data_IF_507553629337
#
_entry.id   IF_507553629337
#
_cell.length_a   1.000
_cell.length_b   1.000
_cell.length_c   1.000
_cell.angle_alpha   90.00
_cell.angle_beta   90.00
_cell.angle_gamma   90.00
#
_symmetry.space_group_name_H-M   'P 1'
#
loop_
_entity.id
_entity.type
_entity.pdbx_description
1 polymer ?
#
# COMPACT_ATOMS: atom_id res chain seq x y z
N UNK A 1 -45.59 41.90 23.71
CA UNK A 1 -46.24 40.77 22.80
C UNK A 1 -45.16 39.35 22.69
N UNK A 2 -45.24 38.28 23.41
CA UNK A 2 -45.00 37.38 22.74
C UNK A 2 -44.71 36.17 22.36
N UNK A 3 -44.35 36.09 21.23
CA UNK A 3 -44.69 34.46 20.50
C UNK A 3 -43.21 34.49 19.57
N UNK A 4 -42.43 33.92 20.00
CA UNK A 4 -40.95 33.36 18.96
C UNK A 4 -41.34 32.42 18.72
N UNK A 5 -41.83 31.68 17.71
CA UNK A 5 -42.28 30.32 17.46
C UNK A 5 -40.87 29.35 16.80
N UNK A 6 -40.25 29.09 18.52
CA UNK A 6 -39.48 27.73 18.37
C UNK A 6 -39.89 26.39 17.36
N UNK A 7 -39.22 26.69 16.35
CA UNK A 7 -39.02 25.33 15.20
C UNK A 7 -39.10 24.25 15.98
N UNK A 8 -39.92 23.30 15.96
CA UNK A 8 -40.55 22.29 16.64
C UNK A 8 -39.17 21.29 16.38
N UNK A 9 -38.37 20.76 16.93
CA UNK A 9 -37.37 20.21 17.31
C UNK A 9 -37.97 18.48 17.26
N UNK A 10 -38.65 18.36 15.91
CA UNK A 10 -38.86 16.79 15.86
C UNK A 10 -37.56 15.91 15.54
N UNK A 11 -36.92 14.92 16.74
CA UNK A 11 -36.19 13.94 16.75
C UNK A 11 -36.33 13.30 16.14
N UNK A 12 -35.32 13.34 14.56
CA UNK A 12 -34.83 12.25 13.48
C UNK A 12 -33.59 12.36 13.83
N UNK A 13 -32.52 11.56 14.10
CA UNK A 13 -31.50 11.80 14.22
C UNK A 13 -30.67 10.62 13.13
N UNK A 14 -31.94 10.47 11.90
CA UNK A 14 -31.63 9.99 11.01
C UNK A 14 -31.63 11.55 9.87
N UNK A 15 -30.24 10.88 8.88
CA UNK A 15 -30.45 12.02 7.72
C UNK A 15 -30.12 10.92 6.59
N UNK A 16 -30.66 11.67 5.50
CA UNK A 16 -31.01 11.08 4.28
C UNK A 16 -29.68 11.92 2.93
N UNK A 17 -28.97 10.89 2.61
CA UNK A 17 -27.96 11.64 1.45
C UNK A 17 -28.08 11.27 -0.02
N UNK A 18 -28.51 12.12 -0.78
CA UNK A 18 -28.13 11.48 -2.57
C UNK A 18 -27.20 11.45 -3.23
N UNK A 19 -26.29 11.02 -2.87
CA UNK A 19 -24.93 10.98 -3.39
C UNK A 19 -25.33 10.71 -5.40
N UNK A 20 -25.06 11.58 -6.06
CA UNK A 20 -24.78 11.05 -7.42
C UNK A 20 -26.02 10.21 -7.95
N UNK A 21 -26.93 10.20 -7.40
CA UNK A 21 -28.49 9.62 -7.67
C UNK A 21 -28.46 8.03 -6.48
N UNK A 22 -27.86 7.68 -5.94
CA UNK A 22 -28.29 6.71 -5.17
C UNK A 22 -27.78 7.36 -3.52
N UNK A 23 -29.31 6.90 -2.49
CA UNK A 23 -29.77 7.23 -1.43
C UNK A 23 -29.05 6.83 -0.65
N UNK A 24 -28.16 7.20 0.60
CA UNK A 24 -27.43 6.57 2.07
C UNK A 24 -28.35 7.33 2.53
N UNK A 25 -28.46 6.32 4.38
CA UNK A 25 -28.80 6.64 5.34
C UNK A 25 -27.97 6.27 6.42
N UNK A 26 -28.12 7.80 7.47
CA UNK A 26 -27.08 7.52 8.87
C UNK A 26 -27.92 8.41 9.12
N UNK A 27 -27.03 8.93 10.38
CA UNK A 27 -27.19 9.42 11.56
C UNK A 27 -26.47 10.90 11.53
N UNK A 28 -27.61 12.02 12.01
CA UNK A 28 -26.28 13.62 11.97
C UNK A 28 -24.96 12.85 13.26
N UNK A 29 -25.29 12.38 14.49
CA UNK A 29 -23.76 11.94 14.92
C UNK A 29 -22.66 11.42 14.39
N UNK A 30 -22.93 10.72 13.54
CA UNK A 30 -22.39 10.08 12.38
C UNK A 30 -21.28 11.48 11.49
N UNK A 31 -22.28 12.26 10.48
CA UNK A 31 -21.74 13.02 9.80
C UNK A 31 -20.80 13.95 10.77
N UNK A 32 -21.40 14.35 12.35
CA UNK A 32 -20.59 15.37 12.89
C UNK A 32 -19.62 14.67 13.50
N UNK A 33 -18.73 13.38 13.07
CA UNK A 33 -17.58 12.98 13.44
C UNK A 33 -16.38 13.84 13.39
N UNK A 34 -16.15 14.71 12.54
CA UNK A 34 -15.24 15.53 12.11
C UNK A 34 -15.91 16.69 11.72
N UNK A 35 -15.77 18.24 12.80
CA UNK A 35 -16.41 19.01 13.07
C UNK A 35 -16.22 19.79 11.88
N UNK A 36 -14.88 20.13 10.91
CA UNK A 36 -14.18 20.59 9.98
C UNK A 36 -14.78 20.03 8.51
N UNK A 37 -15.55 18.88 8.60
CA UNK A 37 -15.80 18.15 7.17
C UNK A 37 -17.47 18.87 6.71
N UNK A 38 -17.14 18.64 5.52
CA UNK A 38 -18.47 19.17 4.38
C UNK A 38 -19.38 18.52 5.12
N UNK A 39 -19.68 17.14 5.02
CA UNK A 39 -20.77 16.52 6.12
C UNK A 39 -21.56 17.35 6.69
N UNK A 40 -20.22 17.33 8.27
CA UNK A 40 -20.63 18.11 9.49
C UNK A 40 -21.08 19.64 9.45
N UNK A 41 -20.89 20.63 8.50
CA UNK A 41 -20.95 21.43 8.02
C UNK A 41 -22.76 21.54 7.38
N UNK A 42 -22.93 20.44 6.11
CA UNK A 42 -24.32 20.62 5.89
C UNK A 42 -25.10 19.37 6.93
N UNK A 43 -24.98 18.79 8.15
CA UNK A 43 -25.44 18.35 9.49
C UNK A 43 -25.96 19.89 9.95
N UNK A 44 -25.15 20.68 10.09
CA UNK A 44 -25.24 21.59 10.85
C UNK A 44 -26.47 23.06 10.38
N UNK A 45 -27.14 22.42 8.71
CA UNK A 45 -27.52 23.36 7.82
C UNK A 45 -26.77 24.94 7.74
N UNK A 46 -25.59 24.48 7.89
CA UNK A 46 -24.61 25.93 7.53
C UNK A 46 -25.54 26.72 6.24
N UNK A 47 -25.27 27.84 6.35
CA UNK A 47 -26.44 29.08 5.29
C UNK A 47 -25.33 28.92 3.85
N UNK A 48 -24.24 28.88 4.63
CA UNK A 48 -22.99 29.52 3.45
C UNK A 48 -23.09 28.27 2.37
N UNK A 49 -23.39 26.63 2.65
CA UNK A 49 -23.26 26.07 1.98
C UNK A 49 -24.67 25.53 1.35
N UNK A 50 -24.45 25.58 -0.11
CA UNK A 50 -25.71 24.85 -0.97
C UNK A 50 -26.35 23.29 -0.85
N UNK A 51 -27.34 23.51 0.59
CA UNK A 51 -28.03 22.34 1.17
C UNK A 51 -29.13 22.12 0.17
N UNK A 52 -29.07 22.18 -1.11
CA UNK A 52 -30.36 21.29 -2.03
C UNK A 52 -30.67 20.13 -1.43
N UNK A 53 -32.12 20.30 -1.14
CA UNK A 53 -32.41 18.69 -0.88
C UNK A 53 -34.02 18.82 -1.91
N UNK A 54 -33.82 17.22 -1.84
CA UNK A 54 -34.78 16.08 -2.90
C UNK A 54 -36.35 16.08 -2.37
N UNK A 55 -37.40 16.12 -3.28
CA UNK A 55 -38.61 15.53 -2.72
C UNK A 55 -38.63 14.87 -1.63
N UNK A 56 -37.90 14.08 -0.96
CA UNK A 56 -37.87 13.07 -0.32
C UNK A 56 -37.24 13.45 0.94
N UNK A 57 -36.49 14.74 1.23
CA UNK A 57 -35.96 15.81 2.43
C UNK A 57 -34.60 15.40 2.72
N UNK A 58 -33.67 14.53 1.10
CA UNK A 58 -32.30 14.01 0.71
C UNK A 58 -31.38 15.45 0.22
N UNK A 59 -29.86 15.50 1.52
CA UNK A 59 -29.36 16.06 0.96
C UNK A 59 -28.18 15.38 -0.32
N UNK A 60 -28.57 16.73 -1.70
CA UNK A 60 -28.62 16.37 -3.02
C UNK A 60 -26.42 16.54 -2.78
N UNK A 61 -26.06 15.30 -3.38
CA UNK A 61 -24.40 15.54 -3.43
C UNK A 61 -23.88 15.30 -5.13
N UNK A 62 -23.44 15.96 -5.29
CA UNK A 62 -23.19 15.94 -7.25
C UNK A 62 -21.53 15.19 -6.94
N UNK A 63 -21.60 13.95 -6.49
CA UNK A 63 -20.47 13.03 -6.69
C UNK A 63 -20.68 11.84 -6.84
N UNK A 64 -19.00 10.45 -7.01
CA UNK A 64 -19.87 9.31 -6.67
C UNK A 64 -20.16 8.83 -5.94
N UNK A 65 -21.28 8.28 -5.79
CA UNK A 65 -21.55 7.00 -4.70
C UNK A 65 -21.02 5.78 -4.41
N UNK A 66 -20.39 5.13 -5.14
CA UNK A 66 -19.30 4.02 -5.16
C UNK A 66 -18.00 4.50 -4.31
N UNK A 67 -17.08 5.82 -4.29
CA UNK A 67 -16.49 5.91 -3.45
C UNK A 67 -16.89 6.84 -2.29
N UNK A 68 -18.21 7.02 -2.24
CA UNK A 68 -18.66 7.90 -0.96
C UNK A 68 -18.98 6.49 -0.01
N UNK A 69 -19.36 5.16 -0.18
CA UNK A 69 -19.75 3.89 0.71
C UNK A 69 -18.61 4.01 1.69
N UNK A 70 -17.55 4.28 1.26
CA UNK A 70 -15.84 3.72 2.39
C UNK A 70 -15.69 4.74 3.42
N UNK A 71 -16.20 5.87 2.73
CA UNK A 71 -15.98 7.62 3.09
C UNK A 71 -17.13 7.47 4.74
N UNK A 72 -18.64 6.71 4.33
CA UNK A 72 -19.53 6.69 5.02
C UNK A 72 -19.12 6.03 6.00
N UNK A 73 -18.94 4.38 5.64
CA UNK A 73 -18.06 3.65 6.73
C UNK A 73 -17.19 3.93 8.07
N UNK A 74 -16.26 4.46 7.05
CA UNK A 74 -15.16 5.22 8.13
C UNK A 74 -15.79 5.80 8.90
N UNK A 75 -16.38 7.21 8.59
CA UNK A 75 -17.47 7.91 9.87
C UNK A 75 -18.58 7.21 11.20
N UNK A 76 -18.68 6.02 10.60
CA UNK A 76 -19.57 5.14 11.31
C UNK A 76 -18.57 4.74 12.58
N UNK A 77 -17.18 3.79 12.15
CA UNK A 77 -16.76 2.66 12.85
C UNK A 77 -14.95 3.02 13.04
N UNK A 78 -14.60 4.04 12.28
CA UNK A 78 -13.52 5.27 12.54
C UNK A 78 -12.50 3.70 11.41
N UNK A 79 -12.49 2.81 10.53
CA UNK A 79 -11.73 2.12 10.19
C UNK A 79 -12.14 2.64 8.49
N UNK A 80 -10.74 2.29 7.24
CA UNK A 80 -10.84 2.66 6.68
C UNK A 80 -11.25 0.89 6.15
N UNK A 81 -11.93 0.89 5.03
CA UNK A 81 -12.49 -0.39 3.96
C UNK A 81 -12.67 -0.44 2.83
N UNK A 82 -11.85 -0.94 1.91
CA UNK A 82 -12.33 -0.49 0.38
C UNK A 82 -11.97 -2.11 -0.20
N UNK A 83 -12.97 -2.22 -1.06
CA UNK A 83 -13.30 -3.12 -1.89
C UNK A 83 -12.48 -3.30 -2.93
N UNK A 84 -11.84 -4.77 -3.52
CA UNK A 84 -10.77 -4.64 -4.35
C UNK A 84 -11.02 -4.53 -5.40
N UNK A 85 -12.44 -4.09 -5.79
CA UNK A 85 -12.60 -3.82 -7.18
C UNK A 85 -12.68 -2.00 -7.10
N UNK A 86 -12.46 -1.68 -5.92
CA UNK A 86 -12.45 0.01 -6.05
C UNK A 86 -11.13 0.21 -5.97
N UNK A 87 -10.65 1.96 -6.24
CA UNK A 87 -9.16 2.08 -7.04
C UNK A 87 -9.23 2.97 -5.47
N UNK A 88 -7.92 2.88 -4.76
CA UNK A 88 -7.89 4.50 -3.79
C UNK A 88 -7.52 5.46 -4.20
N UNK A 89 -7.05 5.88 -5.48
CA UNK A 89 -7.22 6.63 -5.80
C UNK A 89 -8.74 7.63 -6.05
N UNK A 90 -9.82 7.03 -6.47
CA UNK A 90 -11.13 7.37 -6.40
C UNK A 90 -11.74 7.68 -5.01
N UNK A 91 -11.08 6.92 -3.65
CA UNK A 91 -11.76 7.08 -2.85
C UNK A 91 -10.60 8.07 -1.72
N UNK A 92 -9.74 8.46 -2.12
CA UNK A 92 -8.83 9.75 -1.48
C UNK A 92 -9.77 10.75 -2.15
N UNK A 93 -10.01 11.22 -3.58
CA UNK A 93 -10.20 11.91 -4.44
C UNK A 93 -11.78 12.52 -2.86
N UNK A 94 -12.61 11.40 -3.18
CA UNK A 94 -13.74 11.78 -1.90
C UNK A 94 -13.45 12.35 -0.77
N UNK A 95 -12.17 11.47 -0.27
CA UNK A 95 -12.06 11.94 0.81
C UNK A 95 -11.42 13.55 1.39
N UNK A 96 -10.60 13.86 0.28
CA UNK A 96 -10.20 15.22 -0.09
C UNK A 96 -11.92 16.13 0.13
N UNK A 97 -12.80 15.68 -1.07
CA UNK A 97 -13.68 16.75 -1.24
C UNK A 97 -14.71 16.80 -0.34
N UNK A 98 -14.63 15.90 0.37
CA UNK A 98 -15.52 15.82 2.16
C UNK A 98 -14.30 16.24 3.37
N UNK A 99 -13.68 17.09 3.30
CA UNK A 99 -12.59 17.01 3.64
C UNK A 99 -11.89 16.30 5.24
N UNK A 100 -11.96 15.33 4.81
CA UNK A 100 -11.72 14.39 6.40
C UNK A 100 -9.91 14.39 6.53
N UNK A 101 -9.41 15.13 6.99
CA UNK A 101 -8.19 15.05 6.93
C UNK A 101 -7.07 14.06 7.36
N UNK A 102 -7.89 13.27 8.31
CA UNK A 102 -7.60 11.56 9.53
C UNK A 102 -7.73 10.47 8.24
N UNK A 103 -8.77 10.28 7.52
CA UNK A 103 -9.09 9.51 6.27
C UNK A 103 -8.40 9.86 4.86
N UNK A 104 -7.84 11.05 4.34
CA UNK A 104 -7.09 11.27 3.30
C UNK A 104 -5.56 10.90 3.60
N UNK A 105 -5.06 11.12 4.67
CA UNK A 105 -3.52 10.71 5.39
C UNK A 105 -3.71 9.06 5.43
N UNK A 106 -4.41 8.45 6.33
CA UNK A 106 -4.57 6.89 5.56
C UNK A 106 -4.67 6.50 4.13
N UNK A 107 -5.34 7.18 3.32
CA UNK A 107 -5.11 6.76 1.83
C UNK A 107 -3.95 6.97 1.45
N UNK A 108 -3.88 8.06 1.61
CA UNK A 108 -2.22 8.41 0.98
C UNK A 108 -0.74 7.21 1.46
N UNK A 109 -1.30 6.53 2.92
CA UNK A 109 -0.42 6.35 3.48
C UNK A 109 -0.43 4.56 2.63
N UNK A 110 -1.97 4.24 2.39
CA UNK A 110 -1.89 3.39 1.68
C UNK A 110 -1.56 3.26 0.28
N UNK A 111 -1.68 3.83 -0.38
CA UNK A 111 -1.27 3.82 -1.73
C UNK A 111 0.42 3.81 -1.87
N UNK A 112 0.95 5.04 -1.06
CA UNK A 112 2.24 4.81 -0.88
C UNK A 112 3.12 3.57 -0.68
N UNK A 113 2.55 2.46 0.41
CA UNK A 113 3.04 1.32 0.88
C UNK A 113 2.46 0.30 -0.68
N UNK A 114 1.51 0.57 -1.10
CA UNK A 114 1.06 0.28 -2.13
C UNK A 114 2.36 0.49 -3.32
N UNK A 115 2.76 1.25 -4.04
CA UNK A 115 3.73 1.69 -4.96
C UNK A 115 4.93 0.83 -4.21
N UNK A 116 5.64 1.33 -3.25
CA UNK A 116 6.83 0.52 -2.07
C UNK A 116 6.84 -1.14 -2.58
N UNK A 117 5.94 -1.58 -2.50
CA UNK A 117 5.37 -3.20 -2.94
C UNK A 117 5.82 -3.37 -4.07
N UNK A 118 5.31 -2.84 -5.10
CA UNK A 118 5.36 -2.83 -6.35
C UNK A 118 6.98 -2.49 -7.14
N UNK A 119 7.80 -1.31 -6.42
CA UNK A 119 9.10 -1.00 -6.50
C UNK A 119 9.91 -1.86 -6.12
N UNK A 120 9.97 -2.52 -4.51
CA UNK A 120 10.83 -3.30 -4.03
C UNK A 120 11.45 -4.62 -4.91
N UNK A 121 10.38 -5.79 -5.46
CA UNK A 121 11.45 -6.43 -6.69
C UNK A 121 12.26 -6.26 -7.68
N UNK A 122 12.01 -4.91 -8.19
CA UNK A 122 12.97 -4.20 -9.44
C UNK A 122 14.44 -3.45 -8.80
N UNK A 123 14.61 -3.36 -7.39
CA UNK A 123 15.74 -2.98 -6.72
C UNK A 123 16.25 -4.21 -6.51
N UNK A 124 15.95 -4.91 -5.53
CA UNK A 124 16.71 -5.97 -5.01
C UNK A 124 16.88 -7.26 -5.50
N UNK A 125 17.46 -7.39 -6.83
CA UNK A 125 18.70 -8.19 -7.69
C UNK A 125 19.52 -7.35 -8.05
N UNK A 126 20.41 -7.93 -6.75
CA UNK A 126 21.91 -7.67 -6.46
C UNK A 126 22.57 -8.87 -7.71
N UNK A 127 23.34 -8.13 -8.53
CA UNK A 127 23.94 -9.35 -8.79
C UNK A 127 25.55 -9.03 -8.40
N UNK A 128 25.95 -10.65 -8.23
CA UNK A 128 27.21 -10.56 -7.83
C UNK A 128 28.21 -11.49 -8.78
N UNK A 129 29.43 -10.75 -9.29
CA UNK A 129 30.31 -11.42 -10.16
C UNK A 129 31.15 -12.12 -9.70
N UNK A 130 31.68 -13.02 -9.78
CA UNK A 130 33.11 -13.64 -9.94
C UNK A 130 34.03 -13.75 -11.00
N UNK A 131 35.15 -13.68 -11.35
CA UNK A 131 36.02 -13.97 -12.11
C UNK A 131 37.09 -15.42 -11.83
N UNK A 132 37.09 -16.21 -12.39
CA UNK A 132 37.38 -17.16 -11.59
C UNK A 132 38.65 -17.74 -12.91
N UNK A 133 39.66 -18.16 -12.16
CA UNK A 133 41.12 -18.37 -13.42
C UNK A 133 41.51 -19.79 -13.16
N UNK A 134 41.47 -20.70 -14.39
CA UNK A 134 41.95 -21.83 -14.64
C UNK A 134 42.63 -22.31 -16.00
N UNK A 135 43.19 -23.58 -16.16
CA UNK A 135 43.98 -23.77 -17.02
C UNK A 135 42.90 -24.44 -18.38
N UNK A 136 43.07 -25.00 -19.34
CA UNK A 136 42.29 -25.48 -20.49
C UNK A 136 42.06 -27.01 -19.95
N UNK A 137 42.85 -27.91 -19.17
CA UNK A 137 42.56 -28.99 -18.74
C UNK A 137 41.67 -29.46 -17.37
N UNK A 138 41.76 -28.19 -16.50
CA UNK A 138 40.55 -27.96 -15.50
C UNK A 138 39.37 -26.91 -15.67
N UNK A 139 39.09 -26.60 -17.42
CA UNK A 139 38.10 -26.02 -17.29
C UNK A 139 36.72 -26.99 -17.01
N UNK A 140 36.40 -27.49 -18.02
CA UNK A 140 35.03 -28.76 -17.64
C UNK A 140 35.06 -29.18 -16.05
N UNK A 141 35.95 -29.32 -15.37
CA UNK A 141 35.89 -29.75 -14.29
C UNK A 141 35.13 -28.93 -13.71
N UNK A 142 35.80 -27.19 -13.58
CA UNK A 142 36.03 -25.95 -13.08
C UNK A 142 34.11 -25.52 -12.99
N UNK A 143 33.69 -25.86 -14.29
CA UNK A 143 32.14 -25.50 -14.93
C UNK A 143 31.35 -26.87 -14.52
N UNK A 144 31.34 -27.53 -14.15
CA UNK A 144 30.76 -28.82 -13.88
C UNK A 144 30.68 -29.24 -12.00
N UNK A 145 31.86 -28.21 -11.21
CA UNK A 145 31.56 -28.42 -10.12
C UNK A 145 31.20 -26.87 -9.43
N UNK A 146 30.62 -26.27 -10.51
CA UNK A 146 30.49 -24.55 -9.83
C UNK A 146 29.72 -24.71 -8.80
N UNK A 147 29.31 -24.42 -7.65
CA UNK A 147 28.53 -24.08 -6.33
C UNK A 147 26.91 -23.72 -6.83
N UNK A 148 26.32 -24.10 -6.32
CA UNK A 148 24.23 -24.11 -6.76
C UNK A 148 24.34 -22.20 -6.56
N UNK A 149 23.63 -21.68 -7.22
CA UNK A 149 23.00 -20.66 -7.84
C UNK A 149 24.25 -19.65 -8.47
N UNK A 150 25.10 -20.45 -9.02
CA UNK A 150 26.44 -19.56 -9.80
C UNK A 150 25.60 -19.59 -11.30
N UNK A 151 25.99 -18.61 -12.09
CA UNK A 151 25.82 -18.90 -13.30
C UNK A 151 27.14 -18.41 -13.89
N UNK A 152 27.30 -19.49 -15.50
CA UNK A 152 28.47 -18.93 -16.03
C UNK A 152 27.59 -17.90 -16.98
N UNK A 153 28.51 -16.50 -17.33
CA UNK A 153 28.49 -15.49 -17.67
C UNK A 153 29.11 -15.28 -19.51
N UNK A 154 30.64 -15.99 -19.46
CA UNK A 154 31.34 -15.57 -20.38
C UNK A 154 32.56 -16.16 -19.56
N UNK A 155 33.49 -17.19 -21.43
CA UNK A 155 34.84 -17.50 -21.31
C UNK A 155 35.38 -16.58 -21.72
N UNK A 156 37.14 -16.21 -21.44
CA UNK A 156 37.98 -15.25 -22.18
C UNK A 156 39.52 -15.68 -21.77
N UNK A 157 39.67 -16.30 -23.13
CA UNK A 157 40.83 -16.91 -23.16
C UNK A 157 42.07 -15.55 -23.29
N UNK A 158 43.18 -15.82 -22.40
CA UNK A 158 44.10 -15.28 -22.15
C UNK A 158 45.14 -16.15 -23.39
N UNK A 159 45.07 -15.65 -24.32
CA UNK A 159 46.33 -15.95 -25.08
C UNK A 159 47.71 -16.93 -24.53
N UNK A 160 48.46 -17.23 -24.86
CA UNK A 160 49.46 -17.69 -24.49
C UNK A 160 50.64 -16.74 -25.64
N UNK A 161 51.31 -15.80 -24.33
CA UNK A 161 52.29 -14.91 -25.01
C UNK A 161 53.29 -15.98 -26.11
N UNK A 162 53.55 -15.96 -27.24
CA UNK A 162 54.23 -16.50 -27.82
C UNK A 162 55.72 -16.87 -27.10
N UNK A 163 55.87 -18.68 -27.33
CA UNK A 163 57.11 -19.37 -25.96
C UNK A 163 57.11 -20.38 -26.83
N UNK A 164 58.11 -20.47 -28.04
CA UNK A 164 58.68 -21.81 -28.06
C UNK A 164 59.56 -22.70 -27.29
N UNK A 165 58.74 -24.18 -27.30
CA UNK A 165 59.26 -25.01 -26.64
C UNK A 165 59.16 -25.56 -25.06
N UNK A 166 57.60 -25.53 -24.40
CA UNK A 166 56.68 -26.18 -23.50
C UNK A 166 55.53 -25.98 -23.31
N UNK A 167 55.38 -26.87 -23.22
CA UNK A 167 53.79 -27.50 -22.88
C UNK A 167 52.86 -26.09 -22.63
N UNK A 168 52.26 -24.78 -23.20
CA UNK A 168 51.86 -24.13 -22.55
C UNK A 168 50.65 -24.34 -22.81
N UNK A 169 49.90 -24.89 -21.73
CA UNK A 169 48.39 -24.53 -21.72
C UNK A 169 47.62 -23.56 -21.70
N UNK A 170 46.85 -23.34 -22.01
CA UNK A 170 45.55 -22.19 -22.61
C UNK A 170 45.27 -21.56 -21.14
N UNK A 171 44.89 -20.71 -20.73
CA UNK A 171 44.39 -19.83 -19.62
C UNK A 171 43.09 -19.45 -19.94
N UNK A 172 42.22 -19.57 -19.36
CA UNK A 172 40.96 -18.97 -19.13
C UNK A 172 40.70 -18.11 -17.92
N UNK A 173 39.84 -16.73 -18.11
CA UNK A 173 39.16 -16.32 -17.36
C UNK A 173 37.76 -16.90 -17.03
N UNK A 174 36.95 -17.44 -16.87
CA UNK A 174 35.64 -17.90 -16.21
C UNK A 174 34.65 -16.58 -15.28
N UNK A 175 34.18 -15.70 -16.44
CA UNK A 175 32.88 -14.70 -15.58
C UNK A 175 31.90 -15.38 -15.20
N UNK A 176 31.23 -15.55 -13.93
CA UNK A 176 30.23 -16.26 -13.06
C UNK A 176 29.56 -14.83 -12.75
N UNK A 177 28.36 -15.01 -12.56
CA UNK A 177 27.53 -14.19 -11.69
C UNK A 177 26.12 -15.01 -10.64
N UNK A 178 25.98 -14.72 -9.38
CA UNK A 178 25.23 -14.63 -9.15
C UNK A 178 23.81 -14.14 -8.49
N UNK A 179 22.75 -14.20 -8.47
CA UNK A 179 21.70 -13.34 -8.14
C UNK A 179 21.57 -13.50 -6.44
N UNK A 180 21.53 -12.52 -6.01
CA UNK A 180 21.34 -11.82 -4.76
C UNK A 180 20.14 -11.40 -4.23
N UNK A 181 19.62 -12.05 -3.37
CA UNK A 181 18.09 -11.91 -3.16
C UNK A 181 18.38 -10.76 -1.63
N UNK A 182 18.32 -9.26 -1.54
CA UNK A 182 18.69 -9.09 0.15
C UNK A 182 17.76 -9.94 0.95
N UNK A 183 17.40 -10.91 1.09
CA UNK A 183 16.71 -11.69 2.32
C UNK A 183 17.29 -11.52 3.67
N UNK A 184 17.50 -9.93 4.03
CA UNK A 184 18.31 -9.70 5.20
C UNK A 184 17.64 -8.97 5.84
N UNK A 185 16.16 -8.38 5.82
CA UNK A 185 15.24 -7.95 6.75
C UNK A 185 13.73 -8.41 6.89
N UNK A 186 13.94 -9.97 6.41
CA UNK A 186 12.59 -10.52 6.72
C UNK A 186 12.48 -11.96 7.96
N UNK A 187 13.56 -11.43 8.52
CA UNK A 187 13.88 -12.55 9.76
C UNK A 187 14.07 -11.27 10.98
N UNK A 188 13.81 -10.54 10.93
CA UNK A 188 14.18 -10.03 12.30
C UNK A 188 13.12 -9.51 13.36
N UNK A 189 11.55 -9.85 12.94
CA UNK A 189 10.03 -9.49 13.58
C UNK A 189 9.70 -11.38 14.40
N UNK A 190 10.17 -11.63 13.93
CA UNK A 190 9.80 -13.08 15.02
C UNK A 190 10.18 -12.94 16.63
N UNK A 191 10.33 -12.00 17.33
CA UNK A 191 10.38 -12.03 18.96
C UNK A 191 9.01 -13.05 19.18
N UNK A 192 9.25 -14.70 19.42
CA UNK A 192 8.69 -15.50 20.69
C UNK A 192 7.55 -14.65 21.33
N UNK A 193 6.70 -14.69 22.30
CA UNK A 193 6.54 -14.13 23.21
C UNK A 193 6.65 -15.29 24.63
N UNK A 194 6.91 -14.55 25.50
CA UNK A 194 7.12 -15.56 26.65
C UNK A 194 6.31 -15.84 27.23
N UNK A 195 5.54 -17.37 27.24
CA UNK A 195 4.36 -17.68 27.59
C UNK A 195 4.57 -17.44 29.50
N UNK A 196 3.48 -17.19 29.64
CA UNK A 196 3.18 -16.58 31.14
C UNK A 196 3.07 -18.33 31.89
N UNK A 197 3.97 -18.82 32.50
CA UNK A 197 3.52 -19.43 33.74
C UNK A 197 3.19 -19.16 34.66
N UNK A 198 1.80 -18.99 35.01
CA UNK A 198 1.22 -18.46 36.37
C UNK A 198 1.62 -19.70 37.43
N UNK A 199 2.60 -19.35 38.21
CA UNK A 199 2.88 -20.53 39.49
C UNK A 199 1.43 -20.91 40.20
N UNK A 200 0.97 -21.84 40.05
CA UNK A 200 -0.13 -22.40 41.24
C UNK A 200 0.47 -22.45 42.77
N UNK A 201 -0.43 -21.71 43.29
CA UNK A 201 0.05 -21.93 44.50
C UNK A 201 -0.89 -22.88 45.45
N UNK A 202 -0.48 -23.70 46.11
CA UNK A 202 -1.25 -24.67 47.14
C UNK A 202 -1.49 -24.24 48.42
#
# INVERSE_FOLDING_TARGET
MAASTKSKRSGNNWVKLNVGGTCFLTTKQTLCRHPNSFLSRLCAEDPDLPSDKDENDAYMIDRDPRYFSPILNYLRHGKLIIDRDLHDEGVLEEAEFYSIEPLVKIIKDKIQAREDRQKLPLLAKKHVYRVLQCHEDELTQMVSTMSDGWRFEQLVSVGSNYNYGSEDQAEFLCVVSKDVTDTAEASASAKPKPSDKRPFRM
#
